data_IF_412593406859
#
_entry.id   IF_412593406859
#
_cell.length_a   1.000
_cell.length_b   1.000
_cell.length_c   1.000
_cell.angle_alpha   90.00
_cell.angle_beta   90.00
_cell.angle_gamma   90.00
#
_symmetry.space_group_name_H-M   'P 1'
#
loop_
_entity.id
_entity.type
_entity.pdbx_description
1 polymer ?
#
# COMPACT_ATOMS: atom_id res chain seq x y z
N UNK A 1 -2.79 9.32 -15.44
CA UNK A 1 -2.37 8.13 -16.34
C UNK A 1 -2.66 6.50 -15.43
N UNK A 2 -3.71 5.52 -16.59
CA UNK A 2 -3.62 4.26 -16.10
C UNK A 2 -2.56 3.58 -16.21
N UNK A 3 -2.90 2.73 -15.07
CA UNK A 3 -1.31 1.86 -15.13
C UNK A 3 -1.72 0.86 -16.20
N UNK A 4 -0.63 -0.06 -16.35
CA UNK A 4 -0.58 -0.85 -17.38
C UNK A 4 -1.37 -1.84 -16.71
N UNK A 5 -1.58 -3.00 -17.35
CA UNK A 5 -2.67 -4.09 -17.01
C UNK A 5 -1.38 -4.98 -16.20
N UNK A 6 -0.40 -5.27 -16.65
CA UNK A 6 1.08 -6.13 -16.38
C UNK A 6 1.73 -5.61 -15.08
N UNK A 7 1.84 -4.48 -14.83
CA UNK A 7 2.27 -3.73 -13.63
C UNK A 7 0.95 -4.19 -12.60
N UNK A 8 -0.04 -4.41 -12.54
CA UNK A 8 -1.10 -4.52 -11.92
C UNK A 8 -1.63 -6.05 -11.40
N UNK A 9 -1.22 -6.59 -12.30
CA UNK A 9 -0.56 -8.26 -12.09
C UNK A 9 0.61 -8.64 -11.41
N UNK A 10 1.45 -8.06 -11.62
CA UNK A 10 2.48 -7.94 -10.66
C UNK A 10 2.62 -7.65 -9.36
N UNK A 11 1.64 -6.64 -9.38
CA UNK A 11 1.59 -6.02 -7.56
C UNK A 11 0.41 -7.07 -6.87
N UNK A 12 -0.41 -7.50 -7.59
CA UNK A 12 -1.69 -8.43 -6.95
C UNK A 12 -0.61 -9.71 -6.45
N UNK A 13 0.25 -10.10 -7.76
CA UNK A 13 0.91 -11.63 -7.32
C UNK A 13 2.11 -11.52 -5.87
N UNK A 14 2.46 -10.02 -5.90
CA UNK A 14 3.38 -9.48 -5.07
C UNK A 14 2.71 -9.96 -3.73
N UNK A 15 1.54 -9.35 -3.51
CA UNK A 15 0.13 -9.64 -2.58
C UNK A 15 -0.08 -10.79 -2.38
N UNK A 16 0.01 -11.89 -3.26
CA UNK A 16 -0.35 -12.88 -3.03
C UNK A 16 0.59 -14.15 -2.29
N UNK A 17 1.88 -13.70 -2.79
CA UNK A 17 2.96 -14.15 -2.20
C UNK A 17 3.36 -13.40 -0.71
N UNK A 18 2.90 -12.50 -0.48
CA UNK A 18 2.65 -11.68 1.13
C UNK A 18 1.97 -12.46 1.60
N UNK A 19 0.27 -13.32 1.38
CA UNK A 19 -0.60 -13.63 1.98
C UNK A 19 -0.49 -15.21 1.97
N UNK A 20 0.82 -15.38 1.28
CA UNK A 20 0.76 -17.20 0.96
C UNK A 20 1.26 -18.11 2.34
N UNK A 21 -0.02 -18.57 2.63
CA UNK A 21 0.36 -19.57 3.35
C UNK A 21 -0.64 -18.97 4.89
N UNK A 22 -1.18 -18.03 4.91
CA UNK A 22 -1.80 -17.20 5.70
C UNK A 22 -3.60 -17.38 5.50
N UNK A 23 -4.19 -17.83 6.50
CA UNK A 23 -6.03 -17.58 6.20
C UNK A 23 -6.97 -16.63 6.63
N UNK A 24 -5.63 -16.11 7.64
CA UNK A 24 -6.40 -14.97 8.41
C UNK A 24 -6.67 -13.67 7.37
N UNK A 25 -5.56 -13.64 6.25
CA UNK A 25 -5.36 -12.42 5.51
C UNK A 25 -6.05 -12.73 3.85
N UNK A 26 -6.34 -11.56 3.54
CA UNK A 26 -6.91 -11.54 1.83
C UNK A 26 -6.34 -10.03 1.39
N UNK A 27 -6.43 -10.15 0.07
CA UNK A 27 -6.21 -9.36 -0.96
C UNK A 27 -7.44 -8.17 -1.09
N UNK A 28 -6.94 -6.79 -1.06
CA UNK A 28 -7.86 -6.16 -1.92
C UNK A 28 -8.14 -6.25 -3.24
N UNK A 29 -9.45 -6.27 -3.11
CA UNK A 29 -10.06 -6.20 -4.91
C UNK A 29 -9.52 -5.69 -5.97
N UNK A 30 -8.45 -4.25 -5.24
CA UNK A 30 -8.16 -3.71 -6.26
C UNK A 30 -6.80 -2.72 -5.79
N UNK A 31 -5.62 -2.13 -6.63
CA UNK A 31 -4.96 -0.95 -6.09
C UNK A 31 -5.31 -0.20 -5.98
N UNK A 32 -4.98 0.40 -4.82
CA UNK A 32 -5.00 1.79 -4.73
C UNK A 32 -4.39 2.48 -5.19
N UNK A 33 -4.58 3.40 -6.16
CA UNK A 33 -3.57 4.31 -6.58
C UNK A 33 -3.92 5.55 -5.96
N UNK A 34 -2.78 6.20 -5.80
CA UNK A 34 -2.88 8.14 -5.85
C UNK A 34 -3.00 8.32 -6.56
N UNK A 35 -2.75 9.77 -6.71
CA UNK A 35 -2.93 11.12 -7.65
C UNK A 35 -2.23 12.02 -8.03
N UNK A 36 -1.93 12.25 -8.93
CA UNK A 36 -0.43 13.73 -9.58
C UNK A 36 -0.97 14.57 -8.61
N UNK A 37 0.03 14.61 -7.40
CA UNK A 37 -0.02 15.38 -6.51
C UNK A 37 -0.58 16.17 -5.28
N UNK A 38 -1.68 14.75 -6.01
CA UNK A 38 -2.88 14.50 -4.79
C UNK A 38 -2.54 13.30 -3.20
N UNK A 39 -2.86 13.88 -1.88
CA UNK A 39 -2.76 13.16 -1.07
C UNK A 39 -3.99 12.41 -0.48
N UNK A 40 -3.83 11.23 -0.34
CA UNK A 40 -5.08 10.20 -0.08
C UNK A 40 -4.65 9.42 1.28
N UNK A 41 -5.77 9.00 2.02
CA UNK A 41 -5.46 8.27 3.94
C UNK A 41 -6.30 7.02 3.56
N UNK A 42 -5.77 5.53 4.18
CA UNK A 42 -6.67 4.62 4.08
C UNK A 42 -6.39 4.22 6.04
N UNK A 43 -7.03 3.94 6.54
CA UNK A 43 -6.90 3.95 8.08
C UNK A 43 -7.40 2.06 8.21
N UNK A 44 -5.83 1.73 8.90
CA UNK A 44 -6.15 0.56 9.76
C UNK A 44 -6.88 -0.10 10.58
N UNK A 45 -8.06 -1.29 10.32
CA UNK A 45 -9.20 -1.75 11.19
C UNK A 45 -8.47 -2.59 11.77
N UNK A 46 -8.59 -3.64 13.06
CA UNK A 46 -8.61 -4.65 13.99
C UNK A 46 -9.67 -5.42 13.18
N UNK A 47 -10.61 -5.33 12.68
CA UNK A 47 -12.33 -6.02 12.40
C UNK A 47 -11.62 -7.00 10.70
N UNK A 48 -12.46 -7.92 10.65
CA UNK A 48 -12.37 -8.63 9.16
C UNK A 48 -12.58 -7.48 8.37
N UNK A 49 -12.25 -7.30 7.25
CA UNK A 49 -12.30 -6.53 6.08
C UNK A 49 -11.03 -5.18 6.61
N UNK A 50 -10.91 -5.18 7.60
CA UNK A 50 -10.02 -3.92 8.42
C UNK A 50 -8.46 -3.92 7.73
N UNK A 51 -7.99 -3.18 7.26
CA UNK A 51 -6.51 -3.00 6.53
C UNK A 51 -5.21 -3.37 7.80
N UNK A 52 -4.35 -4.13 7.57
CA UNK A 52 -3.54 -4.53 8.12
C UNK A 52 -2.33 -4.05 7.46
N UNK A 53 -2.04 -4.38 6.39
CA UNK A 53 -0.81 -4.01 5.37
C UNK A 53 -1.03 -3.36 3.87
N UNK A 54 0.10 -2.91 3.77
CA UNK A 54 0.29 -2.19 2.41
C UNK A 54 1.61 -3.02 1.55
N UNK A 55 0.84 -3.32 0.22
CA UNK A 55 2.19 -3.88 -0.64
C UNK A 55 2.50 -2.42 -1.68
N UNK A 56 3.55 -2.02 -1.61
CA UNK A 56 4.00 -0.74 -2.52
C UNK A 56 4.57 -0.91 -3.64
N UNK A 57 4.44 -1.42 -4.96
CA UNK A 57 5.03 -0.89 -5.89
C UNK A 57 6.05 0.14 -6.28
N UNK A 58 7.60 -0.16 -5.58
CA UNK A 58 8.40 1.27 -5.67
C UNK A 58 8.74 1.92 -6.92
N UNK A 59 8.22 1.13 -8.13
CA UNK A 59 8.85 1.44 -9.56
C UNK A 59 7.25 2.00 -9.91
N UNK A 60 6.37 2.37 -9.06
CA UNK A 60 4.78 2.87 -9.80
C UNK A 60 5.38 4.38 -9.82
N UNK A 61 4.10 5.26 -10.15
CA UNK A 61 4.80 6.72 -10.57
C UNK A 61 5.24 7.47 -9.45
N UNK A 62 5.93 8.68 -10.12
CA UNK A 62 6.62 9.42 -8.33
C UNK A 62 5.41 9.59 -7.27
N UNK A 63 5.68 9.77 -6.29
CA UNK A 63 5.39 9.90 -4.84
C UNK A 63 5.78 9.18 -3.88
N UNK A 64 5.63 9.04 -2.69
CA UNK A 64 5.67 8.46 -1.36
C UNK A 64 4.45 7.83 -0.38
N UNK A 65 5.16 6.72 0.20
CA UNK A 65 3.64 6.10 1.01
C UNK A 65 4.57 6.67 2.67
N UNK A 66 3.75 6.59 3.39
CA UNK A 66 3.83 7.02 5.08
C UNK A 66 2.73 5.95 5.98
N UNK A 67 3.67 5.57 6.67
CA UNK A 67 2.17 4.95 8.14
C UNK A 67 2.73 6.30 9.21
N UNK A 68 1.20 6.87 9.27
CA UNK A 68 1.33 7.66 10.03
C UNK A 68 0.09 7.48 11.56
N UNK A 69 -0.11 7.61 12.13
CA UNK A 69 -0.82 7.60 13.12
C UNK A 69 -1.03 9.11 14.57
N UNK A 70 -2.35 9.70 14.08
CA UNK A 70 -2.56 10.64 14.44
C UNK A 70 -2.88 10.95 16.11
N UNK A 71 -2.57 9.69 16.98
CA UNK A 71 -3.03 9.93 18.34
C UNK A 71 -1.66 10.13 18.89
N UNK A 72 -0.68 9.27 18.38
CA UNK A 72 0.90 9.76 19.01
C UNK A 72 1.57 10.51 18.27
N UNK A 73 0.96 11.21 17.33
CA UNK A 73 1.94 12.39 16.45
C UNK A 73 2.94 11.26 15.58
N UNK A 74 2.80 10.23 15.71
CA UNK A 74 4.01 8.72 14.49
C UNK A 74 3.90 9.55 13.41
N UNK A 75 5.03 9.01 12.38
CA UNK A 75 5.16 9.28 11.06
C UNK A 75 6.26 8.22 10.80
N UNK A 76 6.14 7.44 10.06
CA UNK A 76 7.06 6.01 9.41
C UNK A 76 8.02 7.04 8.58
N UNK A 77 9.24 7.04 7.93
CA UNK A 77 10.23 6.65 6.84
C UNK A 77 9.61 7.32 5.55
N UNK A 78 9.24 7.69 4.88
CA UNK A 78 8.29 7.97 3.51
C UNK A 78 9.02 7.23 2.47
N UNK A 79 8.38 6.16 2.09
CA UNK A 79 8.50 5.35 1.23
C UNK A 79 8.58 5.71 -0.29
N UNK A 80 9.41 6.11 -1.04
CA UNK A 80 9.69 6.61 -2.31
C UNK A 80 9.10 5.78 -3.19
N UNK A 81 8.47 5.94 -3.96
CA UNK A 81 8.02 5.53 -5.18
C UNK A 81 8.72 6.23 -6.63
N UNK A 82 8.81 5.51 -7.82
CA UNK A 82 9.23 6.67 -9.09
C UNK A 82 10.00 5.19 -9.97
N UNK A 83 9.77 5.70 -11.38
CA UNK A 83 10.57 5.21 -12.02
C UNK A 83 11.94 4.82 -11.76
N UNK A 84 12.55 5.75 -11.45
CA UNK A 84 14.15 5.67 -11.02
C UNK A 84 14.40 4.87 -9.65
N UNK A 85 13.34 4.57 -8.83
CA UNK A 85 13.42 3.61 -7.91
C UNK A 85 14.04 1.96 -8.32
N UNK A 86 14.77 1.49 -7.66
CA UNK A 86 14.89 -0.06 -7.80
C UNK A 86 13.94 -0.69 -7.65
N UNK A 87 13.44 -1.99 -9.36
CA UNK A 87 12.43 -2.97 -9.19
C UNK A 87 12.21 -3.46 -7.75
N UNK A 88 11.01 -3.59 -7.52
CA UNK A 88 10.68 -4.68 -6.54
C UNK A 88 9.59 -4.00 -5.83
N UNK A 89 8.95 -4.57 -4.53
CA UNK A 89 7.64 -4.28 -3.60
C UNK A 89 8.38 -4.34 -2.46
N UNK A 90 7.62 -3.36 -1.62
CA UNK A 90 7.87 -2.93 -0.14
C UNK A 90 6.39 -3.34 0.19
N UNK A 91 6.74 -3.95 1.35
CA UNK A 91 5.70 -4.49 2.29
C UNK A 91 5.81 -3.49 3.57
N UNK A 92 4.32 -2.91 3.97
CA UNK A 92 4.34 -2.23 5.49
C UNK A 92 3.26 -2.68 6.14
N UNK A 93 3.80 -2.72 7.49
CA UNK A 93 2.20 -2.62 8.09
C UNK A 93 1.54 -1.53 8.71
N UNK A 94 0.29 -2.19 9.11
CA UNK A 94 -0.73 -0.92 9.42
C UNK A 94 -1.11 -1.36 10.87
N UNK A 95 -1.27 -0.63 11.60
CA UNK A 95 -1.87 -0.97 13.37
C UNK A 95 -2.67 -0.66 13.36
N UNK A 96 -4.00 -1.21 13.61
CA UNK A 96 -5.43 -0.27 14.20
C UNK A 96 -5.21 1.09 14.23
N UNK A 97 -5.82 1.73 14.25
CA UNK A 97 -5.62 3.23 13.86
C UNK A 97 -4.59 4.13 13.25
N UNK A 98 -3.16 3.08 13.23
CA UNK A 98 -3.04 4.11 12.09
C UNK A 98 -3.22 3.97 10.64
N UNK A 99 -2.80 5.42 9.81
CA UNK A 99 -3.30 5.69 8.21
C UNK A 99 -2.00 5.33 7.64
N UNK A 100 -2.40 4.64 6.24
CA UNK A 100 -1.51 4.60 5.26
C UNK A 100 -1.71 5.83 4.34
N UNK A 101 -0.90 6.77 4.54
CA UNK A 101 -0.79 8.27 3.72
C UNK A 101 -0.09 7.92 2.50
N UNK A 102 -0.81 8.19 1.38
CA UNK A 102 -0.36 7.90 -0.13
C UNK A 102 -0.28 9.27 -0.97
N UNK A 103 1.16 9.94 -0.96
CA UNK A 103 1.41 11.38 -1.84
C UNK A 103 1.35 10.58 -3.73
N UNK A 104 1.12 11.79 -4.22
CA UNK A 104 1.66 11.58 -5.88
C UNK A 104 1.08 9.99 -6.39
N UNK A 105 1.56 10.06 -7.21
CA UNK A 105 1.17 9.00 -8.29
C UNK A 105 1.30 7.33 -8.04
N UNK A 106 1.92 6.99 -6.43
CA UNK A 106 2.10 5.54 -6.16
C UNK A 106 1.00 4.69 -6.17
N UNK A 107 1.55 3.57 -6.78
CA UNK A 107 0.34 2.47 -5.90
C UNK A 107 0.71 1.20 -5.04
N UNK A 108 -0.34 1.52 -4.25
CA UNK A 108 -0.74 0.14 -3.31
C UNK A 108 -1.40 -0.55 -3.23
N UNK A 109 -1.39 -1.92 -3.13
CA UNK A 109 -2.28 -3.09 -2.96
C UNK A 109 -1.87 -3.28 -1.09
N UNK A 110 -3.42 -3.10 -0.87
CA UNK A 110 -3.76 -3.44 0.37
C UNK A 110 -3.75 -4.94 0.95
N UNK A 111 -3.71 -5.18 2.07
CA UNK A 111 -4.01 -6.20 2.45
C UNK A 111 -4.80 -6.18 3.93
N UNK A 112 -6.43 -7.32 3.57
CA UNK A 112 -6.99 -6.77 4.70
C UNK A 112 -7.02 -8.19 5.74
N UNK A 113 -7.76 -7.95 7.12
CA UNK A 113 -7.86 -9.46 7.91
C UNK A 113 -9.20 -9.74 6.94
N UNK A 114 -9.17 -11.58 7.11
CA UNK A 114 -10.34 -12.54 7.03
C UNK A 114 -11.51 -12.19 7.80
#
# INVERSE_FOLDING_TARGET
MARRTKDKQNLKSAGEQVISGRQDLVLALDESAGADNGISYETGGSESGGICQAVIDKKSGYGYVCITDASTGYASPKYRTGPDQEAGYMVVDIAPGQTCMRYGSCAVLYILRS
#
